data_IF_589457828646
#
_entry.id   IF_589457828646
#
_cell.length_a   1.000
_cell.length_b   1.000
_cell.length_c   1.000
_cell.angle_alpha   90.00
_cell.angle_beta   90.00
_cell.angle_gamma   90.00
#
_symmetry.space_group_name_H-M   'P 1'
#
loop_
_entity.id
_entity.type
_entity.pdbx_description
1 polymer ?
#
# COMPACT_ATOMS: atom_id res chain seq x y z
N UNK A 1 -21.05 -18.73 -12.20
CA UNK A 1 -21.71 -17.96 -13.64
C UNK A 1 -21.27 -16.19 -13.47
N UNK A 2 -21.27 -15.53 -13.06
CA UNK A 2 -21.07 -14.19 -13.46
C UNK A 2 -19.34 -13.47 -13.11
N UNK A 3 -18.61 -14.03 -12.36
CA UNK A 3 -17.14 -14.13 -12.63
C UNK A 3 -16.65 -14.16 -13.41
N UNK A 4 -16.98 -15.91 -14.14
CA UNK A 4 -16.38 -16.72 -15.67
C UNK A 4 -16.59 -15.65 -16.64
N UNK A 5 -18.01 -15.08 -16.97
CA UNK A 5 -18.66 -13.50 -17.59
C UNK A 5 -18.28 -12.84 -18.33
N UNK A 6 -18.03 -12.46 -16.80
CA UNK A 6 -17.94 -10.89 -16.68
C UNK A 6 -16.41 -10.38 -15.92
N UNK A 7 -15.90 -11.08 -15.19
CA UNK A 7 -14.77 -11.44 -14.58
C UNK A 7 -14.84 -10.27 -13.09
N UNK A 8 -16.95 -10.17 -12.78
CA UNK A 8 -17.06 -9.43 -11.50
C UNK A 8 -18.27 -10.04 -11.03
N UNK A 9 -18.49 -10.38 -10.04
CA UNK A 9 -17.86 -9.33 -8.58
C UNK A 9 -16.74 -9.41 -8.22
N UNK A 10 -16.02 -8.13 -7.68
CA UNK A 10 -14.58 -9.14 -6.56
C UNK A 10 -14.92 -9.53 -5.38
N UNK A 11 -13.77 -10.26 -5.17
CA UNK A 11 -14.17 -11.43 -4.00
C UNK A 11 -13.01 -10.44 -2.51
N UNK A 12 -14.18 -9.88 -1.50
CA UNK A 12 -13.44 -9.71 -0.08
C UNK A 12 -14.03 -9.91 0.44
N UNK A 13 -12.63 -10.69 1.67
CA UNK A 13 -12.94 -11.12 3.21
C UNK A 13 -12.80 -9.98 4.06
N UNK A 14 -14.52 -9.54 4.57
CA UNK A 14 -14.72 -8.56 5.31
C UNK A 14 -14.16 -9.13 6.91
N UNK A 15 -13.93 -10.33 7.47
CA UNK A 15 -13.60 -11.02 8.79
C UNK A 15 -11.68 -10.89 8.54
N UNK A 16 -11.22 -11.14 7.66
CA UNK A 16 -9.72 -10.61 7.51
C UNK A 16 -9.38 -9.13 7.35
N UNK A 17 -10.00 -8.34 6.90
CA UNK A 17 -9.42 -6.75 6.76
C UNK A 17 -9.87 -6.26 7.90
N UNK A 18 -11.44 -6.61 8.73
CA UNK A 18 -11.43 -6.21 10.21
C UNK A 18 -10.82 -6.58 10.99
N UNK A 19 -10.42 -7.54 11.17
CA UNK A 19 -9.50 -8.41 11.86
C UNK A 19 -8.03 -8.10 12.39
N UNK A 20 -7.60 -7.57 11.14
CA UNK A 20 -5.88 -7.24 11.23
C UNK A 20 -5.76 -5.41 10.58
N UNK A 21 -6.79 -5.01 10.78
CA UNK A 21 -7.01 -3.39 11.02
C UNK A 21 -6.39 -2.60 11.72
N UNK A 22 -5.20 -1.33 11.48
CA UNK A 22 -4.79 -0.48 12.49
C UNK A 22 -6.01 0.08 12.50
N UNK A 23 -6.70 -0.06 12.14
CA UNK A 23 -8.40 1.46 12.29
C UNK A 23 -9.13 0.35 13.14
N UNK A 24 -9.10 -0.55 13.27
CA UNK A 24 -10.05 -1.58 14.40
C UNK A 24 -10.93 -0.41 15.68
N UNK A 25 -10.44 0.00 16.24
CA UNK A 25 -10.60 1.29 17.08
C UNK A 25 -11.55 1.46 16.59
N UNK A 26 -12.05 2.05 15.43
CA UNK A 26 -12.76 3.34 14.56
C UNK A 26 -13.97 2.89 14.26
N UNK A 27 -14.21 1.04 14.22
CA UNK A 27 -15.37 0.55 14.11
C UNK A 27 -14.83 -0.52 12.78
N UNK A 28 -16.11 -1.23 12.33
CA UNK A 28 -16.36 -1.75 11.27
C UNK A 28 -15.78 -1.38 9.66
N UNK A 29 -15.02 -1.62 9.28
CA UNK A 29 -14.98 -1.58 7.73
C UNK A 29 -15.82 -2.11 6.89
N UNK A 30 -16.46 -1.22 6.31
CA UNK A 30 -17.99 -2.02 5.55
C UNK A 30 -17.85 -2.11 3.73
N UNK A 31 -16.57 -1.73 3.46
CA UNK A 31 -16.42 -1.73 1.87
C UNK A 31 -15.12 -1.71 1.48
N UNK A 32 -14.56 -2.03 0.75
CA UNK A 32 -13.36 -1.52 0.07
C UNK A 32 -13.35 -0.25 -1.08
N UNK A 33 -12.10 -0.05 -1.67
CA UNK A 33 -11.92 0.52 -3.07
C UNK A 33 -12.84 0.26 -4.49
N UNK A 34 -12.39 0.62 -5.54
CA UNK A 34 -12.59 0.31 -6.83
C UNK A 34 -11.65 -0.68 -7.01
N UNK A 35 -10.12 -0.69 -6.66
CA UNK A 35 -9.34 -1.60 -6.89
C UNK A 35 -9.25 -2.78 -5.58
N UNK A 36 -10.02 -2.49 -5.04
CA UNK A 36 -9.96 -3.79 -3.59
C UNK A 36 -8.26 -3.88 -3.10
N UNK A 37 -7.38 -2.81 -2.98
CA UNK A 37 -6.25 -2.48 -2.31
C UNK A 37 -6.55 -1.49 -0.67
N UNK A 38 -8.01 -0.85 -0.96
CA UNK A 38 -7.58 -0.03 0.32
C UNK A 38 -9.05 -0.88 1.36
N UNK A 39 -8.54 -0.82 2.91
CA UNK A 39 -9.41 -1.66 3.69
C UNK A 39 -9.26 0.08 5.06
N UNK A 40 -9.82 0.73 4.47
CA UNK A 40 -10.21 1.86 5.64
C UNK A 40 -11.69 2.13 6.33
N UNK A 41 -11.80 2.89 7.29
CA UNK A 41 -12.99 2.80 7.99
C UNK A 41 -13.41 4.41 7.33
N UNK A 42 -15.18 3.97 7.31
CA UNK A 42 -16.02 4.92 6.68
C UNK A 42 -17.34 4.88 7.68
N UNK A 43 -17.97 6.59 7.24
CA UNK A 43 -18.98 6.47 8.13
C UNK A 43 -19.95 7.43 7.11
N UNK A 44 -21.25 7.87 7.76
CA UNK A 44 -22.10 8.64 7.49
C UNK A 44 -21.33 10.28 7.19
N UNK A 45 -20.30 10.41 7.63
CA UNK A 45 -19.59 11.54 8.02
C UNK A 45 -18.07 11.56 7.73
N UNK A 46 -17.34 10.38 7.41
CA UNK A 46 -16.27 9.72 7.02
C UNK A 46 -16.15 9.28 5.71
N UNK A 47 -15.63 9.54 4.70
CA UNK A 47 -15.22 9.32 3.52
C UNK A 47 -13.71 9.43 3.59
N UNK A 48 -13.19 7.84 3.34
CA UNK A 48 -12.02 7.77 3.67
C UNK A 48 -11.27 8.08 2.33
N UNK A 49 -10.08 8.22 1.98
CA UNK A 49 -9.21 9.22 1.14
C UNK A 49 -8.22 8.21 0.85
N UNK A 50 -7.76 7.72 -0.28
CA UNK A 50 -6.86 6.90 -0.37
C UNK A 50 -5.64 7.85 -1.15
N UNK A 51 -4.49 7.78 -0.89
CA UNK A 51 -2.96 8.82 -1.08
C UNK A 51 -1.95 7.90 -1.18
N UNK A 52 -1.75 7.62 -2.54
CA UNK A 52 -0.96 6.50 -3.02
C UNK A 52 0.40 6.79 -4.23
N UNK A 53 1.74 6.15 -4.07
CA UNK A 53 2.82 5.98 -4.68
C UNK A 53 2.77 4.84 -4.97
N UNK A 54 4.15 4.08 -6.61
CA UNK A 54 4.10 3.15 -6.58
C UNK A 54 5.98 3.32 -6.80
N UNK A 55 6.53 2.41 -6.01
CA UNK A 55 8.15 2.36 -6.34
C UNK A 55 8.39 1.25 -7.25
N UNK A 56 9.51 1.67 -8.09
CA UNK A 56 9.83 1.18 -9.21
C UNK A 56 10.94 0.19 -8.75
N UNK A 57 10.34 -1.43 -8.75
CA UNK A 57 11.54 -2.37 -8.30
C UNK A 57 12.88 -2.69 -8.75
N UNK A 58 12.81 -2.48 -10.36
CA UNK A 58 13.60 -3.00 -11.05
C UNK A 58 15.00 -1.64 -10.93
N UNK A 59 14.79 -0.48 -10.40
CA UNK A 59 15.72 0.62 -10.20
C UNK A 59 16.69 -0.12 -8.41
N UNK A 60 16.11 -0.84 -7.82
CA UNK A 60 17.37 -1.82 -6.94
C UNK A 60 17.75 -2.71 -7.41
N UNK A 61 17.74 -3.34 -8.70
CA UNK A 61 18.65 -4.14 -9.33
C UNK A 61 19.85 -3.98 -9.75
N UNK A 62 21.14 -3.93 -8.96
CA UNK A 62 22.28 -3.94 -9.31
C UNK A 62 23.23 -5.16 -9.66
N UNK A 63 24.35 -5.24 -10.50
CA UNK A 63 25.28 -6.13 -10.46
C UNK A 63 24.59 -7.71 -9.87
N UNK A 64 23.25 -8.32 -10.37
CA UNK A 64 22.37 -9.43 -10.04
C UNK A 64 22.09 -9.63 -8.02
N UNK A 65 22.26 -8.32 -7.64
CA UNK A 65 21.90 -8.59 -6.44
C UNK A 65 20.66 -7.41 -6.39
N UNK A 66 19.98 -6.98 -4.83
CA UNK A 66 18.84 -6.53 -4.75
C UNK A 66 19.11 -5.84 -3.81
N UNK A 67 18.88 -4.20 -3.94
CA UNK A 67 19.50 -2.72 -3.01
C UNK A 67 18.33 -2.22 -2.20
N UNK A 68 17.99 -3.75 -0.74
CA UNK A 68 17.17 -3.28 -0.21
C UNK A 68 17.34 -2.16 0.77
N UNK A 69 18.63 -1.35 1.16
CA UNK A 69 19.04 -0.18 1.96
C UNK A 69 18.35 0.54 0.92
N UNK A 70 19.08 0.74 -0.07
CA UNK A 70 18.01 1.84 -0.88
C UNK A 70 16.64 1.54 -1.20
N UNK A 71 16.74 0.86 -1.24
CA UNK A 71 14.79 0.49 -1.39
C UNK A 71 13.83 0.72 0.20
N UNK A 72 15.01 0.50 0.83
CA UNK A 72 14.56 1.46 2.24
C UNK A 72 14.77 2.90 2.71
N UNK A 73 15.35 4.07 2.17
CA UNK A 73 15.53 5.29 1.78
C UNK A 73 14.82 5.68 1.00
N UNK A 74 14.15 5.56 0.18
CA UNK A 74 13.29 5.70 -0.95
C UNK A 74 11.84 5.60 -0.54
N UNK A 75 11.63 4.62 0.22
CA UNK A 75 10.32 4.05 1.04
C UNK A 75 10.23 5.14 2.13
N UNK A 76 10.71 5.21 3.10
CA UNK A 76 11.09 6.58 3.54
C UNK A 76 10.67 7.95 2.72
N UNK A 77 11.31 8.45 2.25
CA UNK A 77 11.20 9.49 1.21
C UNK A 77 9.34 9.76 1.12
N UNK A 78 9.22 8.20 -0.05
CA UNK A 78 7.53 8.44 -0.13
C UNK A 78 6.69 8.42 0.93
N UNK A 79 7.08 8.17 2.01
CA UNK A 79 6.14 8.14 3.01
C UNK A 79 5.77 9.65 3.49
N UNK A 80 7.35 10.34 3.80
CA UNK A 80 6.89 11.59 4.08
C UNK A 80 6.20 12.72 2.32
N UNK A 81 6.22 12.01 1.60
CA UNK A 81 5.51 12.70 0.61
C UNK A 81 4.21 12.55 0.27
N UNK A 82 3.59 11.34 0.89
CA UNK A 82 2.40 11.08 0.90
C UNK A 82 1.28 11.54 1.89
N UNK A 83 2.23 11.78 3.53
CA UNK A 83 2.26 12.78 4.42
C UNK A 83 1.72 14.20 3.96
N UNK A 84 2.54 14.82 3.37
CA UNK A 84 2.28 15.73 2.26
C UNK A 84 1.19 16.19 1.88
N UNK A 85 1.22 14.90 1.07
CA UNK A 85 -0.21 15.18 -0.05
C UNK A 85 -1.45 15.75 0.61
N UNK A 86 -1.36 14.71 2.03
CA UNK A 86 -3.00 15.06 2.79
C UNK A 86 -3.04 16.24 3.44
N UNK A 87 -1.97 17.13 3.70
CA UNK A 87 -2.08 18.31 3.73
C UNK A 87 -2.44 19.57 2.85
N UNK A 88 -1.83 19.41 1.72
CA UNK A 88 -2.30 19.97 0.28
C UNK A 88 -3.12 19.56 -0.62
N UNK A 89 -3.39 18.39 -0.25
CA UNK A 89 -4.49 18.30 -1.64
C UNK A 89 -5.93 18.89 -1.24
N UNK A 90 -6.89 18.91 -2.69
CA UNK A 90 -7.70 19.82 -2.68
C UNK A 90 -8.97 18.53 -2.37
N UNK A 91 -9.91 19.17 -1.10
CA UNK A 91 -10.93 18.04 -0.71
C UNK A 91 -12.10 18.17 -1.82
N UNK A 92 -12.48 17.66 -2.80
CA UNK A 92 -14.04 17.53 -3.25
C UNK A 92 -15.75 17.76 -2.28
N UNK A 93 -15.36 16.74 -0.78
CA UNK A 93 -16.36 17.04 0.07
C UNK A 93 -15.43 16.92 1.42
N UNK A 94 -16.56 17.80 2.62
CA UNK A 94 -15.27 18.34 3.80
C UNK A 94 -15.55 16.94 4.54
N UNK A 95 -16.34 15.96 4.21
CA UNK A 95 -16.20 13.92 4.92
C UNK A 95 -14.46 13.66 4.68
N UNK A 96 -14.22 13.69 3.20
CA UNK A 96 -13.33 13.36 2.76
C UNK A 96 -11.84 14.27 3.66
N UNK A 97 -12.17 15.66 4.01
CA UNK A 97 -11.14 15.68 4.79
C UNK A 97 -11.08 15.55 6.03
N UNK A 98 -12.52 15.60 6.55
CA UNK A 98 -12.05 15.51 8.27
C UNK A 98 -11.81 13.64 8.40
N UNK A 99 -12.31 13.06 7.52
CA UNK A 99 -11.32 11.40 7.53
C UNK A 99 -9.54 11.38 7.20
N UNK A 100 -9.73 12.12 6.22
CA UNK A 100 -8.23 12.39 5.47
C UNK A 100 -7.04 12.50 6.74
N UNK A 101 -7.69 14.30 7.31
CA UNK A 101 -6.69 14.46 8.25
C UNK A 101 -6.86 14.06 9.53
N UNK A 102 -7.85 13.00 10.11
CA UNK A 102 -8.03 12.45 11.43
C UNK A 102 -7.10 11.28 11.09
N UNK A 103 -7.15 10.52 10.64
CA UNK A 103 -6.75 9.07 10.48
C UNK A 103 -5.58 9.24 9.59
N UNK A 104 -4.72 9.81 8.84
CA UNK A 104 -3.78 9.92 7.72
C UNK A 104 -3.39 9.00 7.19
N UNK A 105 -4.12 8.08 6.48
CA UNK A 105 -4.20 7.00 5.90
C UNK A 105 -3.23 7.12 4.56
N UNK A 106 -1.84 6.20 4.61
CA UNK A 106 -1.02 6.65 3.36
C UNK A 106 -1.21 4.78 2.61
N UNK A 107 -1.02 4.98 1.20
CA UNK A 107 -0.95 3.54 0.26
C UNK A 107 0.36 3.79 -0.15
N UNK A 108 1.32 2.70 -0.13
CA UNK A 108 2.96 2.65 -1.06
C UNK A 108 2.85 1.30 -1.76
N UNK A 109 2.63 1.46 -2.60
CA UNK A 109 2.50 0.26 -3.82
C UNK A 109 4.09 0.06 -4.43
N UNK A 110 3.77 -0.98 -5.28
CA UNK A 110 4.91 -1.15 -5.96
C UNK A 110 4.70 -1.12 -7.87
N UNK A 111 5.84 -1.65 -8.50
CA UNK A 111 5.74 -1.21 -9.71
C UNK A 111 6.87 -2.51 -10.25
N UNK A 112 6.86 -3.14 -11.48
CA UNK A 112 7.31 -3.80 -11.90
C UNK A 112 8.30 -5.30 -11.80
N UNK A 113 7.68 -5.80 -10.58
CA UNK A 113 8.22 -6.95 -9.78
C UNK A 113 8.75 -8.07 -10.19
N UNK A 114 7.81 -8.30 -11.68
CA UNK A 114 8.66 -9.24 -12.39
C UNK A 114 9.32 -9.22 -13.35
N UNK A 115 9.72 -7.14 -13.49
CA UNK A 115 10.65 -6.91 -14.38
C UNK A 115 12.07 -7.20 -13.52
N UNK A 116 12.04 -7.36 -12.25
CA UNK A 116 12.80 -7.08 -11.01
C UNK A 116 13.62 -8.48 -11.10
N UNK A 117 12.57 -9.69 -10.74
CA UNK A 117 12.78 -11.21 -10.99
C UNK A 117 13.67 -11.51 -12.62
N UNK A 118 12.78 -10.85 -13.40
CA UNK A 118 13.94 -11.20 -14.75
C UNK A 118 14.97 -10.75 -14.86
N UNK A 119 15.01 -9.44 -14.22
CA UNK A 119 16.86 -8.95 -14.13
C UNK A 119 17.44 -10.01 -13.38
N UNK A 120 17.42 -10.30 -11.85
CA UNK A 120 17.74 -10.97 -11.45
C UNK A 120 17.91 -12.77 -11.63
N UNK A 121 17.20 -12.64 -13.14
CA UNK A 121 17.23 -14.11 -13.32
C UNK A 121 16.33 -15.76 -12.54
N UNK A 122 15.25 -14.50 -11.74
CA UNK A 122 14.69 -15.61 -11.27
C UNK A 122 13.22 -16.22 -11.28
N UNK A 123 13.03 -17.29 -11.72
CA UNK A 123 11.55 -17.58 -12.25
C UNK A 123 10.69 -17.05 -10.70
N UNK A 124 9.31 -16.56 -11.21
CA UNK A 124 8.55 -16.22 -10.30
C UNK A 124 8.31 -16.91 -9.48
N UNK A 125 7.96 -18.22 -9.88
CA UNK A 125 7.32 -19.06 -8.51
C UNK A 125 8.29 -20.46 -8.12
N UNK A 126 9.62 -19.56 -8.44
CA UNK A 126 11.00 -20.17 -7.55
C UNK A 126 10.76 -19.88 -5.89
N UNK A 127 11.58 -20.53 -5.09
CA UNK A 127 11.79 -19.99 -3.34
C UNK A 127 12.80 -18.88 -3.31
N UNK A 128 13.41 -18.74 -4.36
CA UNK A 128 14.11 -17.49 -4.10
C UNK A 128 13.19 -16.26 -4.73
N UNK A 129 12.62 -16.35 -5.49
CA UNK A 129 11.71 -15.15 -6.11
C UNK A 129 10.70 -14.87 -4.59
N UNK A 130 10.13 -16.01 -4.20
CA UNK A 130 8.87 -15.91 -2.94
C UNK A 130 9.85 -15.45 -1.71
N UNK A 131 11.35 -15.71 -1.41
CA UNK A 131 11.89 -15.18 -0.32
C UNK A 131 12.26 -13.45 -0.75
N UNK A 132 12.67 -13.42 -1.91
CA UNK A 132 13.06 -11.78 -2.09
C UNK A 132 11.68 -10.97 -1.83
N UNK A 133 10.67 -11.29 -2.46
CA UNK A 133 9.30 -10.47 -1.86
C UNK A 133 9.27 -10.41 -0.79
N UNK A 134 9.05 -11.21 0.19
CA UNK A 134 9.08 -11.07 1.50
C UNK A 134 10.16 -10.15 2.10
N UNK A 135 11.08 -9.94 1.61
CA UNK A 135 12.23 -9.63 2.08
C UNK A 135 11.71 -7.92 1.44
N UNK A 136 11.55 -7.33 0.02
CA UNK A 136 10.99 -6.78 -0.55
C UNK A 136 9.78 -5.64 0.59
N UNK A 137 8.56 -6.81 0.62
CA UNK A 137 7.62 -5.89 1.21
C UNK A 137 7.64 -5.50 2.44
N UNK A 138 8.70 -6.45 3.92
CA UNK A 138 9.04 -5.80 5.02
C UNK A 138 10.04 -5.05 4.91
N UNK A 139 10.84 -4.51 3.86
CA UNK A 139 12.01 -3.36 3.88
C UNK A 139 11.04 -2.32 3.78
N UNK A 140 10.25 -1.93 2.80
CA UNK A 140 9.00 -1.39 2.38
C UNK A 140 8.01 -1.09 3.79
N UNK A 141 7.19 -1.99 4.66
CA UNK A 141 6.90 -1.49 5.96
C UNK A 141 7.72 -1.25 7.17
N UNK A 142 8.60 -1.40 7.16
CA UNK A 142 9.87 -1.33 8.31
C UNK A 142 10.21 0.11 8.15
N UNK A 143 10.38 0.61 6.34
CA UNK A 143 10.79 2.34 6.41
C UNK A 143 9.49 3.38 6.36
N UNK A 144 8.67 2.86 5.63
CA UNK A 144 7.05 3.63 6.30
C UNK A 144 6.98 3.43 7.52
N UNK A 145 6.92 2.66 8.30
CA UNK A 145 6.31 2.67 9.66
C UNK A 145 7.77 3.82 10.37
N UNK A 146 9.00 3.79 10.44
CA UNK A 146 10.43 4.17 10.97
C UNK A 146 10.24 5.88 10.32
N UNK A 147 9.73 6.38 9.39
CA UNK A 147 9.27 7.21 8.77
C UNK A 147 8.23 8.17 9.18
N UNK A 148 7.30 7.46 9.44
CA UNK A 148 5.94 7.55 10.33
C UNK A 148 5.83 8.01 11.70
N UNK A 149 6.92 7.06 12.74
CA UNK A 149 7.41 7.32 14.14
C UNK A 149 7.70 8.60 14.05
N UNK A 150 9.05 8.61 12.85
CA UNK A 150 9.64 9.74 12.59
C UNK A 150 8.83 11.53 12.70
N UNK A 151 7.85 11.39 12.11
CA UNK A 151 6.51 12.25 12.27
C UNK A 151 6.00 12.52 12.98
N UNK A 152 5.81 11.69 14.01
CA UNK A 152 5.06 11.95 15.34
C UNK A 152 5.51 12.24 16.36
#
# INVERSE_FOLDING_TARGET
>A
DSQIETGTPYLLYKDAANRKSNQQNLGTIRCSNLCTEIMEFTSPEEVAVCNLASIALPRFVHDGAFDHQKLHEISYIVTRNLNRVIEHNFYPVREAAESNFKHRPIGIGVQGLADAFIHLRLPFDSEEARTLNKEIFETIYHAALTCSCDLA
#
